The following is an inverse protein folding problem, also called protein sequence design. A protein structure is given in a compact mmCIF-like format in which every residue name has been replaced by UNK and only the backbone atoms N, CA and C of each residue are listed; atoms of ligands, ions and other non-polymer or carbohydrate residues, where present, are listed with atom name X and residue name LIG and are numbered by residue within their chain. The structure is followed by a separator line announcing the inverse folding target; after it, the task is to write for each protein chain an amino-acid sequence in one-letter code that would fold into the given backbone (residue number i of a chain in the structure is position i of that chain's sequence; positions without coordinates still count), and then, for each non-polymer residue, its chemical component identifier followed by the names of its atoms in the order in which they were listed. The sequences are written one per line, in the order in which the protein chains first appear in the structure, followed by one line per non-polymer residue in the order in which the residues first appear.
data_IF_539930178909
#
_entry.id   IF_539930178909
#
_cell.length_a   1.000
_cell.length_b   1.000
_cell.length_c   1.000
_cell.angle_alpha   90.00
_cell.angle_beta   90.00
_cell.angle_gamma   90.00
#
_symmetry.space_group_name_H-M   'P 1'
#
loop_
_entity.id
_entity.type
_entity.pdbx_description
1 polymer ?
#
# COMPACT_ATOMS: atom_id res chain seq x y z
N UNK A 1 -49.80 -16.38 40.57
CA UNK A 1 -48.48 -17.02 39.54
C UNK A 1 -48.65 -15.89 38.85
N UNK A 2 -47.29 -14.81 38.77
CA UNK A 2 -47.18 -13.92 37.54
C UNK A 2 -45.91 -13.21 37.73
N UNK A 3 -44.77 -13.96 37.08
CA UNK A 3 -43.25 -13.24 36.71
C UNK A 3 -43.18 -12.55 36.54
N UNK A 4 -42.66 -11.33 36.39
CA UNK A 4 -42.51 -10.25 36.31
C UNK A 4 -41.13 -10.84 35.06
N UNK A 5 -40.54 -10.68 34.34
CA UNK A 5 -39.40 -10.46 33.42
C UNK A 5 -38.63 -8.86 33.73
N UNK A 6 -37.93 -9.21 34.41
CA UNK A 6 -36.78 -8.39 34.12
C UNK A 6 -36.19 -7.91 32.73
N UNK A 7 -36.88 -7.17 32.23
CA UNK A 7 -35.87 -6.68 31.01
C UNK A 7 -34.44 -6.30 31.36
N UNK A 8 -33.58 -6.66 30.98
CA UNK A 8 -31.94 -6.73 30.85
C UNK A 8 -31.93 -5.15 29.64
N UNK A 9 -31.41 -4.18 30.62
CA UNK A 9 -30.91 -3.04 29.86
C UNK A 9 -29.73 -3.49 29.24
N UNK A 10 -30.06 -3.03 27.83
CA UNK A 10 -28.53 -3.08 26.70
C UNK A 10 -27.29 -2.08 27.28
N UNK A 11 -26.40 -2.65 27.90
CA UNK A 11 -25.27 -0.52 27.97
C UNK A 11 -25.82 -0.36 26.54
N UNK A 12 -24.69 1.18 27.36
CA UNK A 12 -25.03 1.89 26.29
C UNK A 12 -23.91 1.62 25.39
N UNK A 13 -24.14 1.74 24.01
CA UNK A 13 -22.83 1.49 22.92
C UNK A 13 -21.78 2.37 22.67
N UNK A 14 -20.77 1.59 23.10
CA UNK A 14 -19.11 2.85 22.91
C UNK A 14 -19.11 3.75 22.01
N UNK A 15 -18.65 5.03 22.56
CA UNK A 15 -18.46 5.82 21.31
C UNK A 15 -17.21 5.86 20.68
N UNK A 16 -17.12 6.23 19.45
CA UNK A 16 -15.71 6.23 18.84
C UNK A 16 -15.66 7.40 17.98
N UNK A 17 -14.37 7.58 18.25
CA UNK A 17 -13.99 9.42 18.16
C UNK A 17 -13.50 9.50 16.55
N UNK A 18 -13.04 8.70 16.12
CA UNK A 18 -12.66 8.65 14.30
C UNK A 18 -13.09 7.65 13.79
N UNK A 19 -14.16 8.20 12.86
CA UNK A 19 -15.12 7.46 11.76
C UNK A 19 -14.59 7.80 10.30
N UNK A 20 -14.22 7.12 9.66
CA UNK A 20 -14.53 7.26 7.97
C UNK A 20 -15.84 8.13 7.65
N UNK A 21 -15.26 8.97 6.34
CA UNK A 21 -15.52 9.40 5.02
C UNK A 21 -14.33 8.98 4.00
N UNK A 22 -15.58 8.40 2.75
CA UNK A 22 -14.27 7.97 1.77
C UNK A 22 -14.37 9.18 0.66
N UNK A 23 -12.87 9.31 0.79
CA UNK A 23 -12.60 10.26 -1.10
C UNK A 23 -12.39 9.01 -1.99
N UNK A 24 -12.35 9.54 -2.92
CA UNK A 24 -11.89 8.87 -4.27
C UNK A 24 -10.88 9.05 -4.70
N UNK A 25 -10.60 7.62 -5.96
CA UNK A 25 -8.67 7.38 -5.41
C UNK A 25 -7.96 7.91 -6.38
N UNK A 26 -8.53 8.40 -7.58
CA UNK A 26 -7.89 8.84 -9.41
C UNK A 26 -7.78 10.04 -9.62
N UNK A 27 -7.18 10.61 -8.98
CA UNK A 27 -7.03 12.45 -9.59
C UNK A 27 -5.25 13.15 -8.82
N UNK A 28 -4.67 12.16 -8.25
CA UNK A 28 -3.54 12.46 -7.48
C UNK A 28 -2.21 12.89 -7.72
N UNK A 29 -2.29 12.14 -9.33
CA UNK A 29 -0.69 12.20 -9.80
C UNK A 29 -0.09 13.50 -11.01
N UNK A 30 -1.34 13.97 -10.86
CA UNK A 30 -0.88 14.82 -12.21
C UNK A 30 -1.34 16.49 -11.32
N UNK A 31 -1.30 16.61 -10.73
CA UNK A 31 -1.27 17.63 -9.70
C UNK A 31 -0.39 18.01 -8.04
N UNK A 32 1.07 18.19 -8.41
CA UNK A 32 1.86 18.94 -7.46
C UNK A 32 2.05 20.16 -6.59
N UNK A 33 1.71 20.30 -5.80
CA UNK A 33 1.80 20.76 -4.26
C UNK A 33 1.85 20.73 -3.36
N UNK A 34 3.04 20.67 -2.37
CA UNK A 34 3.58 20.16 -1.62
C UNK A 34 2.83 20.90 -0.27
N UNK A 35 1.42 20.20 0.39
CA UNK A 35 0.90 21.61 1.63
C UNK A 35 0.63 20.30 2.07
N UNK A 36 1.08 19.47 3.43
CA UNK A 36 0.65 18.46 3.99
C UNK A 36 -0.70 17.51 4.63
N UNK A 37 -1.23 17.58 3.50
CA UNK A 37 -2.45 16.41 3.77
C UNK A 37 -2.58 15.64 2.18
N UNK A 38 -2.05 16.44 1.33
CA UNK A 38 -2.12 15.11 -0.12
C UNK A 38 -0.57 14.67 -0.30
N UNK A 39 0.31 14.78 0.97
CA UNK A 39 1.39 13.44 0.30
C UNK A 39 0.56 11.78 1.01
N UNK A 40 -0.23 11.55 2.04
CA UNK A 40 -0.84 10.56 2.42
C UNK A 40 -1.54 9.44 1.01
N UNK A 41 -2.47 10.27 0.18
CA UNK A 41 -3.33 9.78 -0.77
C UNK A 41 -1.93 9.59 -2.01
N UNK A 42 -1.22 10.79 -2.21
CA UNK A 42 0.15 9.83 -3.03
C UNK A 42 0.88 8.72 -2.50
N UNK A 43 1.15 8.65 -1.64
CA UNK A 43 2.04 7.22 -0.90
C UNK A 43 0.97 5.94 -0.94
N UNK A 44 -0.54 6.27 -0.68
CA UNK A 44 -1.58 5.15 -0.90
C UNK A 44 -1.67 4.78 -2.47
N UNK A 45 -1.72 6.05 -3.01
CA UNK A 45 -1.33 5.44 -4.54
C UNK A 45 -0.45 5.11 -5.02
N UNK A 46 0.94 5.44 -4.49
CA UNK A 46 2.36 4.56 -5.25
C UNK A 46 1.92 3.25 -4.44
N UNK A 47 1.75 2.90 -3.37
CA UNK A 47 1.52 1.41 -3.04
C UNK A 47 0.44 0.92 -3.81
N UNK A 48 -0.68 1.21 -4.49
CA UNK A 48 -1.35 0.80 -5.19
C UNK A 48 -0.99 0.71 -6.76
N UNK A 49 -0.17 1.21 -6.72
CA UNK A 49 0.65 1.35 -8.57
C UNK A 49 1.75 0.68 -8.42
N UNK A 50 2.56 0.45 -7.47
CA UNK A 50 4.01 -0.16 -7.89
C UNK A 50 4.01 -1.61 -6.39
N UNK A 51 3.81 -2.93 -6.98
CA UNK A 51 3.02 -4.03 -6.30
C UNK A 51 4.17 -4.35 -4.97
N UNK A 52 5.58 -4.10 -5.83
CA UNK A 52 6.74 -4.35 -5.10
C UNK A 52 6.62 -3.65 -3.82
N UNK A 53 6.43 -1.98 -3.93
CA UNK A 53 6.19 -1.43 -2.74
C UNK A 53 5.47 -1.60 -1.78
N UNK A 54 4.15 -2.26 -1.99
CA UNK A 54 3.11 -2.64 -1.08
C UNK A 54 3.86 -3.67 -0.49
N UNK A 55 3.98 -5.46 -1.06
CA UNK A 55 4.86 -6.53 -0.67
C UNK A 55 5.68 -6.28 -0.17
N UNK A 56 6.70 -5.51 -0.04
CA UNK A 56 7.77 -4.79 1.07
C UNK A 56 7.36 -4.36 2.31
N UNK A 57 6.23 -3.26 2.86
CA UNK A 57 5.28 -2.67 3.47
C UNK A 57 4.50 -3.90 4.40
N UNK A 58 3.92 -5.00 3.38
CA UNK A 58 3.63 -6.15 4.15
C UNK A 58 3.99 -7.32 4.77
N UNK A 59 5.63 -6.97 4.30
CA UNK A 59 6.52 -7.83 4.60
C UNK A 59 7.18 -7.26 5.94
N UNK A 60 8.00 -6.20 5.87
CA UNK A 60 7.67 -5.28 7.09
C UNK A 60 7.06 -5.44 8.33
N UNK A 61 5.27 -5.37 8.03
CA UNK A 61 4.43 -5.49 9.25
C UNK A 61 4.70 -6.70 9.67
N UNK A 62 4.69 -8.38 9.04
CA UNK A 62 5.09 -9.17 9.29
C UNK A 62 6.00 -9.73 9.92
N UNK A 63 7.43 -9.06 9.31
CA UNK A 63 8.87 -9.34 10.19
C UNK A 63 8.54 -8.87 11.69
N UNK A 64 7.96 -7.65 12.13
CA UNK A 64 7.48 -6.37 13.50
C UNK A 64 7.11 -7.78 14.63
N UNK A 65 6.17 -8.97 13.79
CA UNK A 65 5.99 -9.98 14.72
C UNK A 65 5.05 -9.57 15.91
N UNK A 66 4.67 -10.48 16.91
CA UNK A 66 3.80 -10.57 17.52
C UNK A 66 4.84 -10.10 19.59
N UNK A 67 3.34 -9.46 20.24
CA UNK A 67 4.32 -9.66 20.98
C UNK A 67 3.07 -9.95 22.51
N UNK A 68 3.20 -10.46 23.94
CA UNK A 68 2.70 -10.95 24.82
C UNK A 68 3.12 -9.75 26.12
N UNK A 69 2.05 -9.29 26.95
CA UNK A 69 1.94 -8.51 28.31
C UNK A 69 2.55 -9.60 29.29
N UNK A 70 3.37 -8.99 29.94
CA UNK A 70 3.51 -9.86 31.18
C UNK A 70 3.36 -8.82 32.56
N UNK A 71 2.32 -9.12 33.78
CA UNK A 71 2.02 -8.65 34.63
C UNK A 71 2.35 -9.35 36.16
N UNK A 72 2.62 -9.28 36.90
CA UNK A 72 3.13 -9.45 37.89
C UNK A 72 2.38 -10.32 39.19
N UNK A 73 0.75 -9.90 38.61
CA UNK A 73 -0.20 -10.70 39.12
C UNK A 73 -1.03 -11.89 38.61
N UNK A 74 -0.83 -13.24 38.78
CA UNK A 74 -1.54 -14.11 38.01
C UNK A 74 -2.72 -13.99 37.68
N UNK A 75 -3.61 -13.19 38.57
CA UNK A 75 -5.32 -12.83 38.00
C UNK A 75 -5.31 -12.08 36.82
N UNK A 76 -4.31 -11.18 36.97
CA UNK A 76 -4.75 -10.28 36.14
C UNK A 76 -3.80 -11.03 35.00
N UNK A 77 -2.85 -11.65 34.86
CA UNK A 77 -2.51 -12.20 33.55
C UNK A 77 -2.84 -13.21 32.99
N UNK A 78 -3.71 -13.71 33.46
CA UNK A 78 -4.95 -14.41 32.74
C UNK A 78 -5.76 -13.32 32.44
N UNK A 79 -6.56 -12.90 31.91
CA UNK A 79 -7.22 -12.04 32.07
C UNK A 79 -6.74 -10.98 30.76
N UNK A 80 -5.67 -10.24 31.30
CA UNK A 80 -4.59 -9.44 30.19
C UNK A 80 -4.24 -10.71 28.96
N UNK A 81 -4.27 -11.97 28.85
CA UNK A 81 -4.21 -12.48 27.85
C UNK A 81 -5.08 -12.73 27.32
N UNK A 82 -6.16 -13.06 27.63
CA UNK A 82 -7.71 -12.98 27.09
C UNK A 82 -7.95 -12.10 26.59
N UNK A 83 -8.01 -11.10 26.98
CA UNK A 83 -7.41 -9.58 26.30
C UNK A 83 -6.91 -9.33 24.98
N UNK A 84 -5.77 -9.36 25.35
CA UNK A 84 -4.64 -9.23 23.95
C UNK A 84 -5.32 -10.18 22.80
N UNK A 85 -5.67 -11.15 23.14
CA UNK A 85 -6.43 -11.96 22.02
C UNK A 85 -7.57 -12.15 21.39
N UNK A 86 -8.12 -11.47 21.71
CA UNK A 86 -9.74 -11.21 21.72
C UNK A 86 -10.20 -10.03 21.63
N UNK A 87 -9.72 -9.06 22.30
CA UNK A 87 -10.29 -7.40 22.10
C UNK A 87 -10.63 -7.11 20.64
N UNK A 88 -12.45 -6.47 20.63
CA UNK A 88 -12.57 -6.13 19.18
C UNK A 88 -11.31 -5.44 18.48
N UNK A 89 -11.29 -5.42 17.22
CA UNK A 89 -9.92 -4.46 16.62
C UNK A 89 -11.39 -3.55 14.86
N UNK A 90 -12.31 -4.23 14.89
CA UNK A 90 -12.75 -3.50 14.21
C UNK A 90 -13.16 -4.52 12.78
N UNK A 91 -14.03 -4.28 12.09
CA UNK A 91 -14.05 -4.88 10.66
C UNK A 91 -14.08 -6.87 10.95
N UNK A 92 -15.01 -7.14 12.20
CA UNK A 92 -14.67 -9.01 11.79
C UNK A 92 -13.76 -9.27 12.72
N UNK A 93 -12.37 -8.54 13.13
CA UNK A 93 -11.16 -8.85 13.12
C UNK A 93 -10.80 -8.42 15.02
N UNK A 94 -10.09 -9.42 15.74
CA UNK A 94 -9.72 -9.44 17.12
C UNK A 94 -8.17 -9.78 17.52
N UNK A 95 -7.98 -9.13 18.52
CA UNK A 95 -6.77 -9.72 19.18
C UNK A 95 -5.90 -8.37 18.62
N UNK A 96 -4.67 -8.09 19.55
CA UNK A 96 -4.14 -6.76 19.84
C UNK A 96 -2.90 -7.10 18.36
N UNK A 97 -2.83 -7.94 18.25
CA UNK A 97 -1.82 -8.57 16.83
C UNK A 97 -2.83 -7.56 15.30
N UNK A 98 -4.08 -7.75 14.89
CA UNK A 98 -4.35 -7.46 14.16
C UNK A 98 -4.64 -5.67 14.03
N UNK A 99 -4.47 -5.06 15.30
CA UNK A 99 -4.55 -3.67 16.22
C UNK A 99 -3.05 -3.33 15.20
N UNK A 100 -1.88 -4.08 15.70
CA UNK A 100 -0.93 -3.73 16.23
C UNK A 100 -0.41 -3.57 13.98
N UNK A 101 -0.61 -4.77 13.33
CA UNK A 101 -0.66 -5.05 11.82
C UNK A 101 -0.72 -4.03 11.12
N UNK A 102 -2.18 -3.50 11.08
CA UNK A 102 -2.51 -2.11 10.94
C UNK A 102 -2.36 -0.91 10.75
N UNK A 103 -1.42 -0.90 12.33
CA UNK A 103 -1.24 0.59 13.40
C UNK A 103 0.20 0.38 12.41
N UNK A 104 0.81 -0.50 12.44
CA UNK A 104 2.44 -0.44 11.28
C UNK A 104 1.91 -0.11 10.50
N UNK A 105 1.25 -0.63 9.34
CA UNK A 105 0.99 -0.23 7.97
C UNK A 105 0.75 0.98 7.94
N UNK A 106 -0.37 1.76 8.13
CA UNK A 106 -0.33 2.83 8.28
C UNK A 106 1.27 3.87 9.25
N UNK A 107 1.74 3.54 10.34
CA UNK A 107 3.03 3.93 10.14
C UNK A 107 4.35 4.03 9.60
N UNK A 108 4.30 2.91 8.43
CA UNK A 108 5.12 3.19 7.39
C UNK A 108 4.83 3.81 6.20
N UNK A 109 3.51 3.90 5.94
CA UNK A 109 2.73 4.55 4.85
C UNK A 109 3.16 5.81 5.09
N UNK A 110 2.14 6.26 6.07
CA UNK A 110 1.77 7.57 6.13
C UNK A 110 2.32 8.33 7.46
N UNK A 111 3.68 8.04 7.87
CA UNK A 111 5.04 8.27 8.80
C UNK A 111 4.24 8.43 10.09
N UNK A 112 3.05 8.28 10.84
CA UNK A 112 2.98 7.86 11.79
C UNK A 112 1.31 6.66 12.15
N UNK A 113 1.50 6.37 13.55
CA UNK A 113 0.63 5.41 14.05
C UNK A 113 -0.41 6.46 14.55
N UNK A 114 -1.87 6.23 14.50
CA UNK A 114 -2.77 6.22 14.81
C UNK A 114 -3.86 5.35 15.91
N UNK A 115 -4.50 5.45 16.91
CA UNK A 115 -5.05 4.19 17.30
C UNK A 115 -5.94 5.02 18.01
N UNK A 116 -7.43 4.31 18.44
CA UNK A 116 -7.71 4.48 19.61
C UNK A 116 -8.56 3.29 20.79
N UNK A 117 -8.35 3.77 21.83
CA UNK A 117 -8.84 2.86 23.06
C UNK A 117 -10.14 3.01 23.37
N UNK A 118 -11.10 2.03 22.32
CA UNK A 118 -12.78 2.42 22.79
C UNK A 118 -12.99 1.89 23.63
N UNK A 119 -13.64 2.71 25.17
CA UNK A 119 -13.99 2.31 26.42
C UNK A 119 -15.53 1.77 25.92
N UNK A 120 -15.75 1.12 26.92
CA UNK A 120 -17.40 0.09 27.28
C UNK A 120 -17.95 1.01 27.43
N UNK A 121 -19.50 0.77 27.49
CA UNK A 121 -20.80 1.80 27.72
C UNK A 121 -20.56 2.19 29.06
N UNK A 122 -20.12 1.14 30.06
CA UNK A 122 -20.02 1.70 31.38
C UNK A 122 -18.53 1.83 31.90
N UNK A 123 -17.71 2.23 31.05
CA UNK A 123 -16.25 2.73 30.84
C UNK A 123 -15.54 1.68 31.89
N UNK A 124 -15.93 0.53 31.95
CA UNK A 124 -15.06 -0.51 33.30
C UNK A 124 -13.92 -1.55 32.41
N UNK A 125 -14.07 -1.56 30.64
CA UNK A 125 -13.77 -2.52 30.18
C UNK A 125 -13.22 -1.69 29.24
N UNK A 126 -12.27 -2.20 28.25
CA UNK A 126 -11.89 -2.14 26.61
C UNK A 126 -12.30 -2.17 25.75
N UNK A 127 -13.77 -1.89 25.34
CA UNK A 127 -14.30 -2.86 24.12
C UNK A 127 -13.62 -2.76 22.86
N UNK A 128 -12.93 -2.07 22.60
CA UNK A 128 -12.51 -2.17 20.93
C UNK A 128 -11.11 -1.02 21.11
N UNK A 129 -10.42 -2.03 20.46
CA UNK A 129 -8.81 -0.88 19.46
C UNK A 129 -9.14 -1.23 18.23
N UNK A 130 -9.38 0.41 17.81
CA UNK A 130 -9.41 1.14 16.83
C UNK A 130 -8.13 1.82 15.56
N UNK A 131 -7.85 1.35 14.83
CA UNK A 131 -7.13 1.92 14.23
C UNK A 131 -7.89 3.61 13.12
N UNK A 132 -7.19 4.44 13.54
CA UNK A 132 -7.75 5.69 12.94
C UNK A 132 -7.32 6.14 11.37
N UNK A 133 -7.76 6.41 10.27
CA UNK A 133 -7.14 6.89 9.67
C UNK A 133 -6.54 8.21 9.72
N UNK A 134 -5.05 7.99 9.55
CA UNK A 134 -4.03 9.13 9.56
C UNK A 134 -4.52 10.55 8.98
N UNK A 135 -5.14 10.41 7.75
CA UNK A 135 -6.10 11.89 7.35
C UNK A 135 -6.66 12.55 7.91
N UNK A 136 -7.46 11.56 8.67
CA UNK A 136 -8.46 12.70 9.73
C UNK A 136 -8.28 13.10 10.96
N UNK A 137 -7.12 13.06 11.50
CA UNK A 137 -6.41 13.79 12.68
C UNK A 137 -5.25 14.48 12.33
N UNK A 138 -5.07 15.98 12.64
CA UNK A 138 -3.64 16.48 12.49
C UNK A 138 -3.36 17.06 13.81
N UNK A 139 -2.27 16.97 14.12
CA UNK A 139 -1.21 17.05 15.17
C UNK A 139 -1.55 18.83 15.32
N UNK A 140 -2.46 19.26 16.01
CA UNK A 140 -1.94 20.57 16.53
C UNK A 140 -0.89 20.97 17.66
N UNK A 141 0.48 21.66 17.46
CA UNK A 141 1.57 21.74 18.21
C UNK A 141 1.44 22.79 18.84
N UNK A 142 1.94 23.14 20.19
CA UNK A 142 2.10 23.83 21.42
C UNK A 142 3.31 24.71 21.21
N UNK A 143 3.41 25.18 22.54
CA UNK A 143 4.59 26.03 22.65
C UNK A 143 5.93 25.20 23.35
N UNK A 144 5.86 23.81 22.98
CA UNK A 144 6.50 22.70 23.53
C UNK A 144 6.21 21.43 22.60
N UNK A 145 7.43 20.61 22.69
CA UNK A 145 7.06 19.27 22.16
C UNK A 145 6.32 18.45 23.08
N UNK A 146 5.93 18.43 24.05
CA UNK A 146 5.16 18.10 24.85
C UNK A 146 3.67 18.28 24.61
N UNK A 147 3.35 19.29 24.44
CA UNK A 147 2.28 20.23 24.34
C UNK A 147 1.58 20.06 22.85
N UNK A 148 0.61 19.00 22.66
CA UNK A 148 0.53 18.97 21.26
C UNK A 148 -0.76 17.99 21.54
N UNK A 149 -2.10 18.54 20.88
CA UNK A 149 -3.79 18.14 20.56
C UNK A 149 -3.33 16.97 19.35
N UNK A 150 -4.48 15.87 19.73
CA UNK A 150 -4.92 15.80 18.17
C UNK A 150 -6.49 15.90 17.82
N UNK A 151 -6.02 16.59 16.75
CA UNK A 151 -7.37 17.06 16.23
C UNK A 151 -7.77 16.75 15.34
N UNK A 152 -9.66 16.53 14.66
CA UNK A 152 -10.26 16.02 13.88
C UNK A 152 -10.53 17.02 12.80
N UNK A 153 -10.17 16.48 11.53
CA UNK A 153 -10.51 17.28 10.91
C UNK A 153 -12.21 17.39 9.91
N UNK A 154 -12.68 18.72 10.55
CA UNK A 154 -14.14 18.54 10.05
C UNK A 154 -14.72 19.90 9.49
N UNK A 155 -15.05 19.28 8.35
CA UNK A 155 -15.61 20.08 6.81
C UNK A 155 -15.18 22.14 7.38
N UNK A 156 -14.37 22.23 6.79
CA UNK A 156 -13.55 23.36 7.03
C UNK A 156 -13.26 24.11 8.76
N UNK A 157 -13.14 22.96 9.42
CA UNK A 157 -13.05 23.50 11.02
C UNK A 157 -11.92 22.41 11.94
N UNK A 158 -10.84 22.48 12.53
CA UNK A 158 -10.23 21.67 13.31
C UNK A 158 -11.06 21.72 14.83
N UNK A 159 -11.11 20.29 15.25
CA UNK A 159 -12.21 20.17 16.69
C UNK A 159 -11.23 19.23 17.08
N UNK A 160 -10.57 19.41 18.43
CA UNK A 160 -10.21 18.68 19.75
C UNK A 160 -10.44 17.29 19.75
N UNK A 161 -9.84 15.97 19.47
CA UNK A 161 -10.46 14.96 20.05
C UNK A 161 -10.70 15.10 21.57
N UNK A 162 -12.41 14.99 22.66
CA UNK A 162 -12.13 14.77 24.00
C UNK A 162 -11.98 14.26 24.96
N UNK A 163 -11.41 13.36 24.28
CA UNK A 163 -10.57 11.96 24.89
C UNK A 163 -9.11 11.51 24.61
N UNK A 164 -7.95 12.62 24.58
CA UNK A 164 -7.20 12.18 24.08
C UNK A 164 -5.85 11.36 24.87
N UNK A 165 -6.43 11.32 25.96
CA UNK A 165 -6.02 9.85 26.83
C UNK A 165 -6.14 8.84 26.38
N UNK A 166 -7.13 8.49 25.46
CA UNK A 166 -7.30 7.37 24.76
C UNK A 166 -7.04 7.10 23.54
N UNK A 167 -6.17 8.06 23.03
CA UNK A 167 -5.88 8.00 21.48
C UNK A 167 -4.20 7.64 21.77
N UNK A 168 -3.40 7.04 20.85
CA UNK A 168 -2.61 6.25 20.73
C UNK A 168 -1.79 6.94 19.66
N UNK A 169 -0.72 7.37 19.77
CA UNK A 169 -0.20 8.17 18.61
C UNK A 169 1.57 7.28 18.34
N UNK A 170 2.30 7.23 17.24
CA UNK A 170 3.57 6.89 17.69
C UNK A 170 3.85 7.59 15.79
N UNK A 171 5.07 8.65 16.53
CA UNK A 171 5.55 9.14 14.82
C UNK A 171 6.58 8.31 14.47
N UNK A 172 6.90 8.16 13.07
CA UNK A 172 7.61 7.34 12.77
C UNK A 172 8.73 8.23 12.47
N UNK A 173 9.67 7.80 12.75
CA UNK A 173 11.36 8.44 12.23
C UNK A 173 11.18 10.21 12.41
N UNK A 174 10.66 10.95 13.51
CA UNK A 174 10.18 12.47 13.49
C UNK A 174 11.68 13.24 13.23
N UNK A 175 11.58 14.08 12.20
CA UNK A 175 12.87 15.01 12.23
C UNK A 175 12.22 16.49 12.61
N UNK A 176 13.37 17.18 12.91
CA UNK A 176 12.90 18.66 13.42
C UNK A 176 11.83 19.41 12.52
N UNK A 177 11.82 19.06 11.24
CA UNK A 177 10.72 19.90 10.56
C UNK A 177 9.21 18.87 10.17
N UNK A 178 9.74 17.50 10.73
CA UNK A 178 8.47 16.83 10.72
C UNK A 178 8.38 16.16 11.97
N UNK A 179 7.64 16.84 13.30
CA UNK A 179 7.95 16.16 14.68
C UNK A 179 6.93 14.95 14.19
N UNK A 180 5.59 15.34 13.80
CA UNK A 180 4.48 14.03 13.56
C UNK A 180 5.10 12.68 13.31
N UNK A 181 6.26 12.99 12.49
CA UNK A 181 7.06 11.67 11.98
C UNK A 181 6.79 11.95 10.28
N UNK A 182 7.49 10.92 9.49
CA UNK A 182 7.88 10.69 8.39
C UNK A 182 7.68 9.63 7.59
N UNK A 183 6.71 9.54 6.12
CA UNK A 183 6.26 8.23 5.40
C UNK A 183 7.61 7.42 5.18
N UNK A 184 8.07 6.23 5.45
CA UNK A 184 9.28 5.56 4.86
C UNK A 184 9.13 5.66 3.28
N UNK A 185 8.11 6.13 2.56
CA UNK A 185 7.63 6.33 0.78
C UNK A 185 8.18 7.81 0.70
N UNK A 186 8.20 8.87 1.54
CA UNK A 186 8.51 10.23 1.73
C UNK A 186 9.83 10.61 0.06
N UNK A 187 10.16 9.42 0.10
CA UNK A 187 11.70 9.65 -1.13
C UNK A 187 11.49 8.84 -2.46
N UNK A 188 9.96 8.26 -2.43
CA UNK A 188 9.78 7.63 -3.61
C UNK A 188 8.82 8.29 -4.74
N UNK A 189 8.06 8.88 -4.12
CA UNK A 189 7.53 9.88 -5.38
C UNK A 189 7.69 10.18 -7.08
N UNK A 190 8.89 10.25 -6.48
CA UNK A 190 10.12 10.56 -8.54
C UNK A 190 10.08 9.51 -9.26
N UNK A 191 10.91 8.45 -8.41
CA UNK A 191 10.88 6.92 -8.87
C UNK A 191 9.82 6.09 -9.34
N UNK A 192 8.82 6.70 -8.41
CA UNK A 192 7.82 5.74 -8.87
C UNK A 192 6.92 6.22 -9.88
N UNK A 193 7.29 7.49 -9.88
CA UNK A 193 6.62 8.53 -10.63
C UNK A 193 7.14 8.26 -12.59
N UNK A 194 8.48 8.09 -12.81
CA UNK A 194 9.08 7.51 -13.86
C UNK A 194 8.96 6.44 -14.00
N UNK A 195 8.91 4.78 -13.48
CA UNK A 195 8.77 3.53 -13.80
C UNK A 195 6.96 3.75 -13.85
N UNK A 196 6.26 4.41 -13.48
CA UNK A 196 4.75 4.48 -14.31
C UNK A 196 4.84 5.09 -15.34
N UNK A 197 5.53 5.90 -15.85
CA UNK A 197 5.54 6.45 -17.05
C UNK A 197 6.34 5.56 -18.13
N UNK A 198 7.10 4.95 -17.63
CA UNK A 198 8.17 3.41 -18.64
C UNK A 198 7.14 2.64 -19.02
N UNK A 199 5.84 2.17 -17.66
CA UNK A 199 4.90 1.30 -18.30
C UNK A 199 3.83 2.08 -18.95
N UNK A 200 3.64 3.02 -19.01
CA UNK A 200 2.44 3.48 -19.30
C UNK A 200 2.94 3.39 -20.86
N UNK A 201 4.14 4.14 -21.41
CA UNK A 201 4.56 4.18 -22.58
C UNK A 201 5.05 2.78 -23.40
N UNK A 202 5.21 1.90 -22.84
CA UNK A 202 5.60 0.31 -23.15
C UNK A 202 4.05 0.04 -23.09
N UNK A 203 3.20 0.07 -22.33
CA UNK A 203 1.81 -0.43 -23.02
C UNK A 203 0.87 0.14 -24.36
N UNK A 204 1.16 1.60 -24.26
CA UNK A 204 0.87 2.72 -25.45
C UNK A 204 1.95 2.33 -27.07
N UNK A 205 2.70 1.19 -26.70
CA UNK A 205 3.65 0.85 -27.51
C UNK A 205 2.97 -0.43 -27.79
N UNK A 206 3.02 -1.32 -27.05
CA UNK A 206 1.82 -2.57 -27.32
C UNK A 206 0.60 -2.85 -28.36
N UNK A 207 -0.11 -1.70 -28.11
CA UNK A 207 -1.45 -1.12 -28.47
C UNK A 207 -0.79 -0.77 -29.87
N UNK A 208 -0.14 -0.01 -30.23
CA UNK A 208 0.23 0.40 -31.34
C UNK A 208 0.96 -0.70 -32.61
N UNK A 209 1.71 -1.61 -32.06
CA UNK A 209 2.36 -2.90 -32.58
C UNK A 209 1.15 -3.73 -33.02
N UNK A 210 0.09 -3.76 -32.08
CA UNK A 210 -1.59 -4.38 -32.02
C UNK A 210 -2.79 -3.99 -33.00
N UNK A 211 -2.41 -2.78 -33.01
CA UNK A 211 -3.21 -2.05 -34.20
C UNK A 211 -2.83 -1.03 -35.03
N UNK A 212 -1.96 -2.39 -36.09
CA UNK A 212 -1.26 -1.02 -37.15
C UNK A 212 -1.80 -0.21 -37.71
N UNK A 213 -1.63 0.94 -38.07
CA UNK A 213 -1.99 1.94 -39.00
C UNK A 213 -1.34 1.89 -40.00
N UNK A 214 -1.92 2.14 -41.28
CA UNK A 214 -1.38 2.37 -42.37
C UNK A 214 -1.56 3.48 -42.92
N UNK A 215 -0.38 4.42 -43.68
CA UNK A 215 -0.71 4.96 -44.64
C UNK A 215 -1.23 4.88 -45.89
N UNK A 216 -1.89 5.37 -46.65
CA UNK A 216 -2.75 4.95 -48.12
C UNK A 216 -2.44 6.12 -48.83
N UNK A 217 -1.37 6.61 -50.05
CA UNK A 217 -1.02 7.24 -50.69
C UNK A 217 -1.67 6.96 -52.19
N UNK A 218 -2.37 7.43 -52.73
CA UNK A 218 -3.20 7.23 -54.41
C UNK A 218 -2.24 7.91 -55.05
N UNK A 219 -1.25 7.94 -56.02
CA UNK A 219 -0.43 8.97 -57.20
C UNK A 219 -1.59 8.73 -58.43
N UNK A 220 -2.57 9.82 -58.64
CA UNK A 220 -3.14 9.87 -59.70
C UNK A 220 -2.25 9.20 -61.34
N UNK A 221 -2.88 8.73 -62.28
CA UNK A 221 -1.82 8.61 -63.47
C UNK A 221 -2.43 9.93 -64.30
N UNK A 222 -1.40 9.70 -65.10
CA UNK A 222 -1.64 11.19 -66.23
C UNK A 222 -2.64 11.52 -66.87
N UNK A 223 -3.49 12.31 -66.80
CA UNK A 223 -5.12 12.72 -67.40
C UNK A 223 -6.33 11.85 -66.44
N UNK A 224 -6.09 11.51 -65.04
CA UNK A 224 -6.67 11.54 -64.10
C UNK A 224 -7.32 12.49 -62.85
N UNK A 225 -6.38 13.50 -63.28
CA UNK A 225 -6.46 14.81 -62.22
C UNK A 225 -7.96 14.96 -62.04
N UNK A 226 -8.74 15.44 -63.04
CA UNK A 226 -10.35 15.50 -62.79
C UNK A 226 -10.91 14.33 -61.63
N UNK A 227 -10.83 13.11 -61.70
CA UNK A 227 -11.64 11.84 -61.26
C UNK A 227 -10.65 11.40 -60.09
N UNK A 228 -9.20 12.19 -59.82
CA UNK A 228 -8.37 11.94 -58.51
C UNK A 228 -8.80 11.70 -57.08
N UNK A 229 -10.00 12.61 -57.13
CA UNK A 229 -10.69 12.72 -55.34
C UNK A 229 -11.79 11.94 -55.34
N UNK A 230 -12.38 11.25 -56.53
CA UNK A 230 -13.54 10.44 -56.26
C UNK A 230 -13.08 8.87 -56.22
N UNK A 231 -11.61 8.93 -57.22
CA UNK A 231 -10.94 7.70 -57.04
C UNK A 231 -10.57 7.31 -55.45
N UNK A 232 -9.98 8.33 -55.18
CA UNK A 232 -9.37 8.34 -53.19
C UNK A 232 -10.59 8.02 -52.67
N UNK A 233 -11.85 8.62 -52.54
CA UNK A 233 -13.59 7.89 -52.00
C UNK A 233 -13.07 6.51 -52.05
N UNK A 234 -13.40 6.02 -53.35
CA UNK A 234 -13.25 4.58 -53.19
C UNK A 234 -12.37 3.72 -52.26
N UNK A 235 -11.05 4.19 -52.54
CA UNK A 235 -10.21 3.75 -51.84
C UNK A 235 -10.13 3.23 -50.56
N UNK A 236 -10.51 4.54 -49.74
CA UNK A 236 -11.10 5.13 -48.16
C UNK A 236 -11.92 4.25 -47.89
N UNK A 237 -13.11 4.29 -48.83
CA UNK A 237 -14.39 3.21 -48.01
C UNK A 237 -14.06 2.04 -48.02
N UNK A 238 -13.67 0.95 -49.20
CA UNK A 238 -12.67 -0.17 -49.19
C UNK A 238 -11.75 -0.37 -48.20
N UNK A 239 -10.87 0.19 -48.34
CA UNK A 239 -10.32 0.05 -47.20
C UNK A 239 -10.57 0.50 -45.98
N UNK A 240 -11.95 1.39 -45.58
CA UNK A 240 -12.54 1.29 -44.06
C UNK A 240 -13.13 0.32 -43.78
N UNK A 241 -13.23 -0.44 -44.72
CA UNK A 241 -14.55 -1.57 -44.53
C UNK A 241 -14.03 -3.10 -44.62
N UNK A 242 -12.44 -2.94 -45.34
CA UNK A 242 -11.31 -4.41 -45.04
C UNK A 242 -11.11 -4.06 -43.60
N UNK A 243 -10.69 -2.99 -43.15
CA UNK A 243 -10.23 -2.52 -41.59
C UNK A 243 -11.20 -2.94 -40.73
N UNK A 244 -12.52 -2.47 -40.84
CA UNK A 244 -13.91 -3.02 -39.68
C UNK A 244 -13.99 -4.66 -40.13
N UNK A 245 -14.05 -5.09 -41.00
CA UNK A 245 -14.17 -6.33 -41.12
C UNK A 245 -12.97 -7.25 -40.18
N UNK A 246 -11.77 -6.67 -40.14
CA UNK A 246 -10.77 -7.51 -39.34
C UNK A 246 -11.14 -7.06 -37.95
N UNK A 247 -11.40 -5.91 -37.54
CA UNK A 247 -11.71 -6.18 -36.09
C UNK A 247 -12.83 -6.61 -35.80
N UNK A 248 -13.51 -7.28 -36.70
CA UNK A 248 -14.96 -8.31 -36.22
C UNK A 248 -13.88 -9.91 -36.63
N UNK A 249 -13.00 -10.14 -36.42
CA UNK A 249 -12.04 -11.16 -36.69
C UNK A 249 -12.52 -11.41 -38.23
N UNK A 250 -12.86 -10.91 -39.00
CA UNK A 250 -12.98 -11.55 -40.25
C UNK A 250 -12.17 -11.30 -41.27
N UNK A 251 -10.78 -12.28 -42.11
CA UNK A 251 -9.96 -11.39 -42.79
C UNK A 251 -10.78 -11.32 -44.13
N UNK A 252 -10.53 -9.96 -44.75
CA UNK A 252 -11.20 -9.42 -45.97
C UNK A 252 -9.57 -8.99 -47.04
N UNK A 253 -9.98 -9.41 -47.80
CA UNK A 253 -8.24 -8.50 -48.92
C UNK A 253 -9.02 -7.17 -49.34
N UNK A 254 -8.70 -6.36 -49.60
CA UNK A 254 -8.24 -5.37 -50.22
C UNK A 254 -7.10 -5.15 -51.40
N UNK A 255 -8.36 -5.21 -52.50
CA UNK A 255 -8.10 -5.09 -53.72
C UNK A 255 -8.15 -3.94 -54.66
N UNK A 256 -7.03 -2.98 -54.93
CA UNK A 256 -7.13 -2.02 -55.79
C UNK A 256 -6.35 -1.67 -56.94
N UNK A 257 -6.90 -1.16 -57.68
CA UNK A 257 -5.94 -1.17 -59.24
C UNK A 257 -5.88 0.32 -59.51
N UNK A 258 -4.51 0.38 -59.66
CA UNK A 258 -3.67 2.03 -59.84
C UNK A 258 -2.26 2.08 -59.06
N UNK A 259 -2.10 2.73 -59.38
CA UNK A 259 -0.54 3.40 -57.93
C UNK A 259 -0.49 3.69 -56.97
N UNK A 260 -1.13 2.73 -55.67
CA UNK A 260 -1.11 2.56 -54.55
C UNK A 260 -0.16 2.26 -53.98
N UNK A 261 0.39 3.39 -53.15
CA UNK A 261 1.79 2.99 -51.62
C UNK A 261 1.02 2.81 -50.73
N UNK A 262 0.97 1.71 -50.18
CA UNK A 262 0.62 1.24 -48.58
C UNK A 262 1.59 1.03 -47.90
N UNK A 263 1.99 2.19 -46.50
CA UNK A 263 3.18 1.95 -45.69
C UNK A 263 2.10 1.90 -44.66
N UNK A 264 3.16 1.04 -43.91
CA UNK A 264 2.58 1.02 -41.85
C UNK A 264 3.15 2.22 -41.42
N UNK A 265 1.97 2.72 -40.51
CA UNK A 265 3.17 3.93 -39.45
C UNK A 265 3.85 3.38 -38.70
N UNK A 266 4.53 2.82 -38.17
CA UNK A 266 5.10 2.89 -37.09
C UNK A 266 5.94 1.69 -37.49
N UNK A 267 5.79 1.02 -37.81
CA UNK A 267 6.49 -0.48 -38.40
C UNK A 267 8.46 -0.27 -37.54
N UNK A 268 9.09 0.48 -37.98
CA UNK A 268 10.08 0.63 -37.79
C UNK A 268 10.76 1.33 -36.69
N UNK A 269 9.55 1.79 -35.12
CA UNK A 269 10.03 2.32 -33.71
C UNK A 269 10.67 1.13 -33.14
N UNK A 270 11.94 1.68 -32.66
CA UNK A 270 12.38 0.74 -32.18
C UNK A 270 11.74 0.69 -30.60
N UNK A 271 11.43 0.01 -29.91
CA UNK A 271 11.01 -0.31 -28.40
C UNK A 271 12.20 -0.26 -28.06
N UNK A 272 11.98 0.98 -27.06
CA UNK A 272 13.17 1.38 -26.39
C UNK A 272 13.36 0.45 -25.20
N UNK A 273 14.55 -0.21 -24.62
CA UNK A 273 14.93 -1.20 -23.91
C UNK A 273 14.66 -0.50 -22.37
N UNK A 274 13.89 -0.87 -22.44
CA UNK A 274 13.53 -0.58 -20.79
C UNK A 274 13.87 -0.92 -18.96
N UNK A 275 14.38 -2.64 -19.59
CA UNK A 275 14.95 -3.19 -18.75
C UNK A 275 16.14 -2.92 -17.86
N UNK A 276 17.03 -2.29 -18.06
CA UNK A 276 18.24 -1.60 -17.31
C UNK A 276 17.49 -0.61 -16.76
N UNK A 277 16.73 0.32 -16.88
CA UNK A 277 15.98 1.59 -15.88
C UNK A 277 15.00 1.51 -15.39
N UNK A 278 13.94 0.01 -15.61
CA UNK A 278 12.86 -0.13 -15.05
C UNK A 278 13.52 -1.02 -13.97
N UNK A 279 14.90 -1.75 -13.60
CA UNK A 279 15.30 -2.51 -12.47
C UNK A 279 16.36 -1.44 -11.99
N UNK A 280 17.06 -0.95 -12.20
CA UNK A 280 17.69 0.33 -11.30
C UNK A 280 16.56 0.80 -10.39
N UNK A 281 15.23 1.49 -11.28
CA UNK A 281 14.29 2.44 -10.39
C UNK A 281 13.66 1.15 -9.28
N UNK A 282 13.35 -0.34 -9.23
CA UNK A 282 12.94 -0.91 -8.68
C UNK A 282 14.26 -1.46 -7.76
N UNK A 283 15.21 -1.14 -8.02
CA UNK A 283 16.51 -1.73 -6.86
C UNK A 283 16.58 -0.43 -5.80
N UNK A 284 16.38 0.42 -6.48
CA UNK A 284 16.23 1.75 -5.08
C UNK A 284 15.38 1.77 -4.40
N UNK A 285 14.05 1.29 -4.97
CA UNK A 285 12.47 1.74 -4.18
C UNK A 285 12.69 0.09 -3.13
N UNK A 286 13.07 -1.03 -3.32
CA UNK A 286 13.57 -2.27 -2.56
C UNK A 286 14.83 -1.76 -1.42
N UNK A 287 15.67 -1.47 -1.77
CA UNK A 287 16.74 -0.27 -1.05
C UNK A 287 16.24 0.13 0.29
N UNK A 288 14.95 1.22 -0.24
CA UNK A 288 14.33 2.07 0.57
C UNK A 288 14.20 1.84 1.69
N UNK A 289 13.26 0.56 1.60
CA UNK A 289 12.40 -0.03 2.93
C UNK A 289 13.60 -1.19 3.59
N UNK A 290 14.52 -1.22 3.14
CA UNK A 290 15.62 -2.21 4.19
C UNK A 290 15.30 -3.86 3.85
N UNK A 291 14.53 -4.03 3.33
CA UNK A 291 13.96 -5.59 2.68
C UNK A 291 14.67 -5.84 1.89
N UNK A 292 15.47 -7.13 2.23
CA UNK A 292 16.57 -8.10 0.97
C UNK A 292 15.70 -8.38 0.10
N UNK A 293 16.18 -8.24 -1.49
CA UNK A 293 15.47 -8.56 -2.76
C UNK A 293 14.59 -10.07 -2.67
N UNK A 294 15.55 -11.00 -2.47
CA UNK A 294 15.49 -12.40 -2.24
C UNK A 294 13.64 -12.90 -1.30
N UNK A 295 13.11 -11.93 0.14
CA UNK A 295 12.08 -11.54 0.70
C UNK A 295 10.84 -11.10 -0.37
N UNK A 296 10.76 -10.69 -1.46
CA UNK A 296 10.33 -9.89 -2.55
C UNK A 296 10.13 -10.99 -3.80
N UNK A 297 10.48 -12.26 -3.73
CA UNK A 297 10.98 -13.25 -5.05
C UNK A 297 11.82 -12.56 -5.67
N UNK A 298 13.01 -11.46 -5.55
CA UNK A 298 13.68 -10.98 -6.61
C UNK A 298 15.17 -11.53 -6.20
N UNK A 299 16.01 -12.05 -7.44
CA UNK A 299 17.11 -12.33 -7.50
C UNK A 299 17.98 -11.59 -8.23
N UNK A 300 18.77 -10.26 -8.33
CA UNK A 300 19.29 -9.23 -8.63
C UNK A 300 20.95 -9.77 -9.27
N UNK A 301 21.58 -10.90 -8.40
CA UNK A 301 23.16 -11.43 -8.61
C UNK A 301 22.70 -13.11 -8.65
N UNK A 302 23.19 -13.92 -10.07
CA UNK A 302 23.17 -15.25 -9.22
C UNK A 302 23.70 -16.01 -8.47
N UNK A 303 23.88 -14.88 -7.34
CA UNK A 303 24.32 -15.28 -6.21
C UNK A 303 23.72 -14.87 -4.88
N UNK A 304 23.12 -13.88 -5.29
CA UNK A 304 22.26 -13.68 -3.83
C UNK A 304 22.11 -14.64 -2.31
N UNK A 305 22.73 -14.96 -1.69
CA UNK A 305 22.86 -15.82 -0.44
C UNK A 305 22.40 -14.75 0.29
N UNK A 306 21.50 -14.95 1.34
CA UNK A 306 21.37 -13.95 2.35
C UNK A 306 22.90 -14.21 3.37
N UNK A 307 23.20 -13.31 3.61
CA UNK A 307 24.61 -13.71 4.54
C UNK A 307 24.12 -13.35 5.79
N UNK A 308 24.72 -13.92 7.10
CA UNK A 308 24.23 -14.08 8.42
C UNK A 308 24.26 -12.05 8.47
N UNK A 309 25.05 -11.32 8.33
CA UNK A 309 25.52 -10.10 8.57
C UNK A 309 23.62 -9.56 7.94
N UNK A 310 23.18 -10.04 6.58
CA UNK A 310 22.03 -9.06 6.28
C UNK A 310 21.26 -9.33 7.34
N UNK A 311 20.72 -11.09 7.70
CA UNK A 311 19.81 -11.62 8.64
C UNK A 311 20.64 -10.13 9.64
N UNK A 312 21.35 -10.14 10.52
CA UNK A 312 21.75 -9.43 11.64
C UNK A 312 21.37 -7.86 11.69
N UNK A 313 21.17 -7.48 10.25
CA UNK A 313 21.12 -5.89 9.74
C UNK A 313 19.58 -5.82 9.94
N UNK A 314 18.98 -6.70 9.25
CA UNK A 314 17.12 -6.65 9.22
C UNK A 314 16.46 -7.24 10.67
N UNK A 315 17.18 -7.55 11.37
CA UNK A 315 16.75 -7.94 12.83
C UNK A 315 17.19 -6.81 13.75
N UNK A 316 18.22 -6.02 13.62
CA UNK A 316 18.16 -5.07 14.39
C UNK A 316 17.58 -3.63 13.95
N UNK A 317 16.87 -3.89 12.61
CA UNK A 317 16.03 -2.65 12.35
C UNK A 317 14.41 -2.56 12.46
N UNK A 318 14.20 -4.09 12.68
CA UNK A 318 12.86 -4.77 12.98
C UNK A 318 13.02 -4.63 14.79
N UNK A 319 14.25 -4.63 15.55
CA UNK A 319 13.80 -4.71 16.93
C UNK A 319 13.77 -2.83 16.74
N UNK A 320 14.05 -1.64 16.07
CA UNK A 320 14.39 -0.01 16.59
C UNK A 320 12.52 0.17 15.95
N UNK A 321 11.75 -0.57 15.08
CA UNK A 321 10.77 -0.65 14.58
C UNK A 321 9.54 -1.00 16.10
N UNK A 322 9.76 -2.24 16.62
CA UNK A 322 9.53 -2.67 17.77
C UNK A 322 9.49 -1.47 19.48
N UNK A 323 10.61 -1.51 19.25
CA UNK A 323 10.90 -0.07 19.98
C UNK A 323 10.07 1.08 19.95
N UNK A 324 9.61 1.61 19.07
CA UNK A 324 8.95 2.81 18.33
C UNK A 324 7.53 2.78 18.78
N UNK A 325 6.99 1.30 18.88
CA UNK A 325 5.56 0.76 18.80
C UNK A 325 5.04 0.30 20.28
N UNK A 326 6.16 -0.01 20.67
CA UNK A 326 6.13 -0.46 22.16
C UNK A 326 5.01 0.02 22.89
N UNK A 327 5.52 1.66 23.54
CA UNK A 327 4.95 2.48 24.45
C UNK A 327 3.56 3.06 24.04
N UNK A 328 2.92 2.54 22.66
CA UNK A 328 1.59 2.42 23.06
C UNK A 328 0.89 0.84 22.87
N UNK A 329 1.57 0.03 22.81
CA UNK A 329 1.24 -1.27 23.35
C UNK A 329 1.07 -1.47 24.92
N UNK A 330 2.42 -0.81 25.52
CA UNK A 330 2.50 -1.34 26.67
C UNK A 330 1.00 -0.15 27.11
N UNK A 331 0.99 1.03 26.98
CA UNK A 331 -0.24 2.12 27.09
C UNK A 331 -1.56 1.32 26.90
N UNK A 332 -2.34 0.10 26.45
CA UNK A 332 -3.16 -0.88 25.76
C UNK A 332 -2.83 -1.63 27.13
N UNK A 333 -2.35 -1.87 27.69
CA UNK A 333 -2.00 -3.06 28.67
C UNK A 333 -2.30 -2.65 29.97
N UNK A 334 -1.69 -1.37 30.15
CA UNK A 334 -1.62 -0.56 31.34
C UNK A 334 -3.34 0.14 31.45
N UNK A 335 -3.78 0.49 30.66
CA UNK A 335 -5.52 0.58 31.04
C UNK A 335 -6.54 0.02 30.94
N UNK A 336 -5.89 -1.54 30.28
CA UNK A 336 -7.16 -2.67 30.65
C UNK A 336 -6.19 -3.13 32.49
N UNK A 337 -5.18 -2.97 32.79
CA UNK A 337 -4.87 -3.02 34.23
C UNK A 337 -5.68 -2.07 35.24
N UNK A 338 -5.32 -1.00 35.06
CA UNK A 338 -6.14 0.40 35.61
C UNK A 338 -7.50 -0.15 35.69
N UNK A 339 -8.37 -0.67 34.89
CA UNK A 339 -9.33 -0.51 34.67
C UNK A 339 -10.36 -1.89 35.83
N UNK A 340 -9.14 -2.39 35.52
CA UNK A 340 -9.66 -3.93 36.30
C UNK A 340 -9.17 -3.51 37.51
N UNK A 341 -8.16 -2.58 38.36
CA UNK A 341 -7.62 -2.47 39.28
C UNK A 341 -6.88 -3.04 40.38
N UNK A 342 -5.90 -3.83 38.88
CA UNK A 342 -4.83 -4.26 38.61
C UNK A 342 -3.82 -3.13 39.52
N UNK A 343 -2.10 -3.38 39.84
CA UNK A 343 -0.95 -3.03 39.42
C UNK A 343 -0.98 -3.02 37.95
N UNK A 344 -1.11 -1.15 37.36
CA UNK A 344 -0.53 -1.02 35.90
C UNK A 344 1.16 -1.57 35.42
N UNK A 345 1.55 -2.28 36.43
CA UNK A 345 3.19 -2.60 35.74
C UNK A 345 3.18 -3.37 34.77
N UNK A 346 3.62 -3.93 33.70
CA UNK A 346 3.14 -4.59 32.63
C UNK A 346 4.85 -4.68 31.91
N UNK A 347 5.05 -5.50 31.54
CA UNK A 347 6.59 -5.72 30.37
C UNK A 347 5.87 -6.24 29.19
N UNK A 348 6.31 -5.64 27.58
CA UNK A 348 5.80 -6.83 26.61
C UNK A 348 7.22 -7.76 26.41
N UNK A 349 6.72 -8.72 26.17
CA UNK A 349 7.96 -9.89 25.57
C UNK A 349 7.89 -9.78 24.20
N UNK A 350 8.21 -9.35 22.98
CA UNK A 350 8.27 -9.83 21.74
C UNK A 350 8.66 -11.27 21.30
N UNK A 351 7.74 -11.90 20.30
CA UNK A 351 8.25 -13.07 20.15
C UNK A 351 9.60 -13.12 18.88
N UNK A 352 10.45 -14.36 19.67
CA UNK A 352 11.83 -14.06 18.58
C UNK A 352 11.71 -13.67 17.06
N UNK A 353 12.37 -12.73 16.79
CA UNK A 353 12.54 -13.06 15.53
C UNK A 353 13.27 -14.32 14.21
N UNK A 354 12.81 -15.19 14.05
CA UNK A 354 12.81 -16.34 13.37
C UNK A 354 13.68 -16.15 11.93
N UNK A 355 14.12 -15.28 11.27
CA UNK A 355 14.84 -15.17 9.96
C UNK A 355 15.26 -16.05 9.25
N UNK A 356 15.56 -17.19 10.16
CA UNK A 356 16.32 -18.98 9.32
C UNK A 356 15.06 -19.47 8.72
N UNK A 357 13.79 -19.40 9.46
CA UNK A 357 12.68 -20.17 8.98
C UNK A 357 12.03 -19.57 7.98
N UNK A 358 12.09 -17.98 8.08
CA UNK A 358 11.84 -17.56 6.72
C UNK A 358 12.01 -17.09 5.35
N UNK A 359 13.56 -17.47 5.84
CA UNK A 359 14.62 -17.57 4.53
C UNK A 359 14.66 -18.78 3.65
N UNK A 360 14.36 -19.97 4.88
CA UNK A 360 14.30 -20.86 3.88
C UNK A 360 12.50 -21.06 3.35
N UNK A 361 11.63 -20.28 3.67
CA UNK A 361 10.29 -20.77 2.92
C UNK A 361 10.34 -19.79 1.82
N UNK A 362 11.25 -18.37 2.03
CA UNK A 362 11.17 -17.53 0.70
C UNK A 362 11.96 -18.14 -0.15
N UNK A 363 12.89 -19.07 -0.11
CA UNK A 363 14.13 -19.99 -1.08
C UNK A 363 13.51 -20.83 -1.71
N UNK A 364 12.48 -21.73 -1.14
CA UNK A 364 11.63 -22.61 -1.78
C UNK A 364 10.57 -22.07 -2.45
N UNK A 365 10.10 -21.11 -1.91
CA UNK A 365 9.25 -20.34 -3.38
C UNK A 365 10.19 -19.97 -5.08
N UNK A 366 10.94 -19.08 -4.29
CA UNK A 366 11.96 -18.69 -5.48
C UNK A 366 12.70 -20.17 -6.64
N UNK A 367 12.74 -21.41 -5.70
CA UNK A 367 13.19 -22.16 -6.49
C UNK A 367 12.03 -22.92 -7.10
N UNK A 368 11.05 -22.80 -6.66
CA UNK A 368 10.09 -22.80 -7.49
C UNK A 368 9.54 -22.58 -8.65
N UNK A 369 9.48 -20.82 -8.45
CA UNK A 369 9.14 -20.12 -9.37
C UNK A 369 10.19 -20.21 -10.61
N UNK A 370 11.66 -20.28 -10.27
CA UNK A 370 12.55 -20.83 -11.55
C UNK A 370 12.63 -22.34 -11.87
N UNK A 371 11.91 -23.23 -11.02
CA UNK A 371 11.67 -24.56 -11.56
C UNK A 371 10.93 -24.69 -12.96
N UNK A 372 9.44 -23.26 -12.51
CA UNK A 372 8.47 -23.57 -13.35
C UNK A 372 8.98 -22.59 -14.67
N UNK A 373 9.59 -21.66 -14.49
CA UNK A 373 10.44 -20.85 -15.63
C UNK A 373 11.33 -21.74 -16.47
N UNK A 374 11.66 -22.63 -15.93
CA UNK A 374 12.46 -23.56 -16.61
C UNK A 374 11.59 -24.65 -17.42
N UNK A 375 10.36 -25.54 -16.87
CA UNK A 375 9.60 -25.96 -17.23
C UNK A 375 9.08 -25.32 -18.63
N UNK A 376 8.45 -24.25 -18.61
CA UNK A 376 7.89 -23.31 -19.49
C UNK A 376 8.89 -23.19 -20.63
N UNK A 377 10.31 -22.85 -20.52
CA UNK A 377 11.40 -23.00 -21.41
C UNK A 377 11.63 -24.50 -22.04
N UNK A 378 11.31 -25.35 -21.57
CA UNK A 378 11.94 -26.68 -22.47
C UNK A 378 10.69 -27.30 -22.89
N UNK A 379 9.15 -26.76 -22.84
CA UNK A 379 7.87 -26.91 -23.20
C UNK A 379 7.77 -26.08 -24.38
#
# INVERSE_FOLDING_TARGET
MKWWERKRREPPAPVVQVRQGKGQPFGALDRYVPLSSGEVELYRAIREGVPLVDAAIWKLVRLCGGTTPRCGDGRAQAGLDRFWRTVDTGWGQRGVQSFLDRYLDDLFTCGHGLGEMVLSGDGRDVAALLCADPEQVEARLGDSPMDFLLCRREAGAVRELPWQELLLFTPFQPTGDAPCGVSLLRSMPFLAGILLKIFQATGQNWERAGNLRFAVVCRPGQGEEPFAQERCGQIVQEWSSAMAAGREGQVRDFVAVGDVDIKVIGADSPVLDSQVPVRQILEQLVARTGIPPFMLGLSWSATERMSAQQADLLTSEITAIRRTVEPALLRVAELWLQLHGFDDRVELEWEDIDLQDMVEEARAELYRAQADKLREEMA
#
